data_IF_634563637615
#
_entry.id   IF_634563637615
#
_cell.length_a   1.000
_cell.length_b   1.000
_cell.length_c   1.000
_cell.angle_alpha   90.00
_cell.angle_beta   90.00
_cell.angle_gamma   90.00
#
_symmetry.space_group_name_H-M   'P 1'
#
loop_
_entity.id
_entity.type
_entity.pdbx_description
1 polymer ?
#
# COMPACT_ATOMS: atom_id res chain seq x y z
N UNK A 1 17.70 -14.32 -25.07
CA UNK A 1 19.03 -13.14 -25.66
C UNK A 1 19.21 -12.22 -24.04
N UNK A 2 19.97 -12.42 -23.81
CA UNK A 2 20.54 -11.50 -21.98
C UNK A 2 20.84 -10.30 -22.65
N UNK A 3 20.25 -9.02 -21.87
CA UNK A 3 21.18 -8.13 -21.28
C UNK A 3 20.91 -7.14 -20.19
N UNK A 4 21.29 -7.34 -18.71
CA UNK A 4 21.16 -6.61 -18.12
C UNK A 4 22.07 -4.89 -18.67
N UNK A 5 21.20 -4.15 -17.88
CA UNK A 5 21.73 -2.76 -17.68
C UNK A 5 22.09 -2.11 -15.90
N UNK A 6 23.98 -2.36 -15.96
CA UNK A 6 24.33 -1.56 -14.97
C UNK A 6 24.42 -0.51 -15.72
N UNK A 7 24.88 0.48 -14.70
CA UNK A 7 24.97 2.32 -14.51
C UNK A 7 25.89 2.18 -13.70
N UNK A 8 27.25 2.47 -13.85
CA UNK A 8 28.28 2.90 -12.94
C UNK A 8 28.71 4.13 -13.99
N UNK A 9 28.93 5.21 -12.84
CA UNK A 9 29.93 6.57 -13.47
C UNK A 9 30.60 6.93 -12.48
N UNK A 10 31.72 6.80 -12.99
CA UNK A 10 33.02 7.18 -11.73
C UNK A 10 33.90 8.36 -13.04
N UNK A 11 34.15 9.12 -12.47
CA UNK A 11 34.89 10.13 -13.15
C UNK A 11 35.92 10.40 -12.23
N UNK A 12 37.56 10.61 -12.49
CA UNK A 12 38.29 11.04 -11.61
C UNK A 12 39.15 12.19 -12.32
N UNK A 13 39.85 12.65 -11.23
CA UNK A 13 41.02 13.66 -11.11
C UNK A 13 40.66 14.87 -10.67
N UNK A 14 41.49 15.19 -9.52
CA UNK A 14 43.19 15.02 -9.65
C UNK A 14 43.76 16.32 -9.52
N UNK A 15 44.70 16.77 -8.44
CA UNK A 15 45.78 17.18 -8.43
C UNK A 15 46.76 17.59 -7.01
N UNK A 16 48.06 18.07 -6.93
CA UNK A 16 48.88 17.64 -5.62
C UNK A 16 49.15 19.13 -5.28
N UNK A 17 49.64 19.28 -4.10
CA UNK A 17 49.93 20.22 -3.66
C UNK A 17 50.45 20.01 -2.37
N UNK A 18 52.26 19.80 -1.82
CA UNK A 18 52.41 19.53 -0.82
C UNK A 18 52.69 20.65 0.14
N UNK A 19 52.84 20.37 1.50
CA UNK A 19 53.59 20.22 2.61
C UNK A 19 53.72 21.52 3.45
N UNK A 20 53.35 21.74 5.10
CA UNK A 20 54.39 22.47 5.87
C UNK A 20 53.43 22.30 6.92
N UNK A 21 54.23 21.34 8.01
CA UNK A 21 53.20 21.08 9.54
C UNK A 21 53.00 22.34 10.11
N UNK A 22 52.42 21.64 11.57
CA UNK A 22 52.80 22.22 12.63
C UNK A 22 51.85 21.48 13.82
N UNK A 23 52.47 20.84 14.47
CA UNK A 23 52.10 19.91 15.97
C UNK A 23 50.88 20.80 17.09
N UNK A 24 49.66 20.88 17.35
CA UNK A 24 48.79 21.24 18.09
C UNK A 24 48.06 20.23 19.01
N UNK A 25 48.11 20.09 19.93
CA UNK A 25 47.31 18.95 20.73
C UNK A 25 46.12 19.46 20.47
N UNK A 26 44.98 18.62 20.60
CA UNK A 26 43.49 17.99 20.38
C UNK A 26 43.28 17.39 21.35
N UNK A 27 42.78 18.14 22.66
CA UNK A 27 41.87 16.65 23.53
C UNK A 27 41.14 15.91 23.06
N UNK A 28 40.55 15.00 23.83
CA UNK A 28 39.57 13.58 23.21
C UNK A 28 38.01 14.28 23.69
N UNK A 29 37.65 14.44 22.36
CA UNK A 29 36.36 14.72 22.30
C UNK A 29 35.65 13.84 21.80
N UNK A 30 35.54 12.77 22.65
CA UNK A 30 35.15 11.30 22.34
C UNK A 30 34.00 11.55 22.99
N UNK A 31 32.42 12.28 22.60
CA UNK A 31 31.34 12.57 22.98
C UNK A 31 30.55 13.11 21.49
N UNK A 32 29.84 12.18 21.23
CA UNK A 32 28.86 12.00 20.12
C UNK A 32 28.55 11.00 19.27
N UNK A 33 27.62 10.10 19.22
CA UNK A 33 26.18 10.52 19.41
C UNK A 33 25.69 9.46 20.82
N UNK A 34 25.73 9.03 21.17
CA UNK A 34 24.81 8.04 22.32
C UNK A 34 23.24 8.28 22.59
N UNK A 35 22.34 9.25 21.81
CA UNK A 35 21.52 9.66 21.98
C UNK A 35 20.18 8.87 20.73
N UNK A 36 20.21 7.50 20.99
CA UNK A 36 19.41 6.84 20.75
C UNK A 36 17.94 6.77 21.33
N UNK A 37 17.33 7.12 20.67
CA UNK A 37 15.31 7.72 21.37
C UNK A 37 15.00 6.42 21.76
N UNK A 38 15.26 5.21 23.01
CA UNK A 38 14.87 4.41 23.38
C UNK A 38 12.87 3.64 23.03
N UNK A 39 12.26 4.92 23.31
CA UNK A 39 10.73 4.97 23.44
C UNK A 39 10.34 4.78 22.11
N UNK A 40 11.05 4.56 21.09
CA UNK A 40 10.44 4.75 19.82
C UNK A 40 10.85 3.22 19.13
N UNK A 41 12.09 2.72 19.02
CA UNK A 41 12.23 1.05 19.00
C UNK A 41 11.77 0.25 19.96
N UNK A 42 11.11 0.79 20.70
CA UNK A 42 10.49 -0.71 21.91
C UNK A 42 9.15 -0.83 21.77
N UNK A 43 8.45 0.54 21.06
CA UNK A 43 6.97 1.07 20.59
C UNK A 43 6.52 0.21 19.33
N UNK A 44 7.73 0.02 18.22
CA UNK A 44 7.53 -0.48 17.31
C UNK A 44 8.39 -2.55 17.31
N UNK A 45 8.81 -2.63 18.11
CA UNK A 45 8.94 -3.99 18.66
C UNK A 45 8.02 -4.46 18.94
N UNK A 46 6.98 -3.89 20.07
CA UNK A 46 5.60 -4.12 20.74
C UNK A 46 4.81 -4.41 19.92
N UNK A 47 4.85 -3.78 19.28
CA UNK A 47 3.74 -3.73 17.82
C UNK A 47 3.95 -5.18 16.80
N UNK A 48 5.10 -5.19 16.44
CA UNK A 48 5.82 -6.41 15.55
C UNK A 48 5.50 -7.79 16.61
N UNK A 49 5.68 -7.97 17.89
CA UNK A 49 5.35 -8.93 18.85
C UNK A 49 3.89 -9.31 18.77
N UNK A 50 3.00 -8.21 18.41
CA UNK A 50 1.55 -7.95 19.02
C UNK A 50 1.17 -8.77 17.47
N UNK A 51 1.57 -8.38 16.22
CA UNK A 51 1.39 -8.82 14.62
C UNK A 51 1.40 -10.41 14.95
N UNK A 52 2.66 -10.93 14.93
CA UNK A 52 3.24 -12.01 15.38
C UNK A 52 2.04 -12.95 16.20
N UNK A 53 1.75 -12.62 17.25
CA UNK A 53 1.11 -13.74 18.07
C UNK A 53 -0.14 -13.35 17.33
N UNK A 54 -1.15 -12.73 16.77
CA UNK A 54 -2.12 -12.58 16.04
C UNK A 54 -1.94 -13.58 15.14
N UNK A 55 -1.34 -13.54 14.17
CA UNK A 55 -0.75 -14.41 13.12
C UNK A 55 -1.05 -15.93 13.68
N UNK A 56 -0.25 -16.40 14.80
CA UNK A 56 -0.34 -17.86 15.48
C UNK A 56 -1.65 -17.78 15.91
N UNK A 57 -2.31 -16.72 16.29
CA UNK A 57 -3.79 -17.27 16.21
C UNK A 57 -4.59 -17.09 15.68
N UNK A 58 -4.31 -16.81 14.41
CA UNK A 58 -5.02 -17.31 13.07
C UNK A 58 -5.58 -19.07 13.40
N UNK A 59 -4.78 -19.27 13.29
CA UNK A 59 -4.50 -20.88 13.48
C UNK A 59 -5.30 -21.65 14.98
N UNK A 60 -5.85 -20.86 15.75
CA UNK A 60 -6.23 -21.18 17.20
C UNK A 60 -8.08 -21.84 16.95
N UNK A 61 -7.81 -23.45 17.39
CA UNK A 61 -9.11 -24.08 17.75
C UNK A 61 -9.98 -23.18 17.91
N UNK A 62 -10.47 -22.37 18.63
CA UNK A 62 -11.10 -20.98 18.91
C UNK A 62 -11.44 -21.02 18.03
N UNK A 63 -12.87 -20.95 17.44
CA UNK A 63 -12.96 -19.42 16.78
C UNK A 63 -12.94 -18.46 16.50
N UNK A 64 -13.63 -18.23 18.48
CA UNK A 64 -13.29 -16.63 18.82
C UNK A 64 -11.91 -16.01 19.08
N UNK A 65 -11.06 -16.79 19.29
CA UNK A 65 -9.11 -16.51 19.06
C UNK A 65 -9.06 -16.25 18.05
N UNK A 66 -9.67 -16.86 17.07
CA UNK A 66 -9.06 -16.27 15.51
C UNK A 66 -9.59 -15.37 14.70
N UNK A 67 -11.17 -14.93 14.96
CA UNK A 67 -11.65 -13.50 14.96
C UNK A 67 -10.96 -12.93 15.72
N UNK A 68 -10.75 -12.85 17.01
CA UNK A 68 -10.35 -11.28 17.70
C UNK A 68 -9.01 -11.22 16.48
N UNK A 69 -8.30 -12.42 16.52
CA UNK A 69 -6.41 -12.60 15.68
C UNK A 69 -6.55 -11.64 14.60
N UNK A 70 -7.73 -11.86 13.70
CA UNK A 70 -8.18 -11.45 12.22
C UNK A 70 -8.80 -9.68 12.40
N UNK A 71 -9.47 -9.38 13.25
CA UNK A 71 -9.60 -7.99 13.48
C UNK A 71 -8.32 -7.26 14.18
N UNK A 72 -7.60 -7.83 15.12
CA UNK A 72 -6.54 -7.05 15.15
C UNK A 72 -5.35 -7.06 13.97
N UNK A 73 -5.24 -7.72 13.81
CA UNK A 73 -4.34 -8.02 12.12
C UNK A 73 -4.62 -6.62 11.61
N UNK A 74 -5.65 -6.69 11.34
CA UNK A 74 -6.87 -6.03 10.16
C UNK A 74 -7.22 -4.36 10.59
N UNK A 75 -7.00 -3.64 12.01
CA UNK A 75 -6.54 -2.68 13.02
C UNK A 75 -5.43 -1.97 12.78
N UNK A 76 -4.15 -3.00 12.37
CA UNK A 76 -2.81 -2.57 12.28
C UNK A 76 -2.77 -2.44 10.78
N UNK A 77 -3.76 -2.53 9.91
CA UNK A 77 -3.62 -1.86 8.82
C UNK A 77 -2.09 -2.38 7.62
N UNK A 78 -1.66 -1.64 7.26
CA UNK A 78 -0.34 -1.98 6.60
C UNK A 78 0.90 -2.15 7.02
N UNK A 79 0.50 -2.14 8.43
CA UNK A 79 2.03 -2.46 9.31
C UNK A 79 1.62 -3.86 9.24
N UNK A 80 0.89 -4.79 9.02
CA UNK A 80 0.45 -5.98 9.06
C UNK A 80 0.66 -6.65 8.02
N UNK A 81 0.77 -5.80 6.69
CA UNK A 81 0.84 -6.67 5.19
C UNK A 81 2.06 -7.45 5.41
N UNK A 82 3.46 -7.09 5.73
CA UNK A 82 3.87 -8.24 5.08
C UNK A 82 4.03 -9.41 6.10
N UNK A 83 3.82 -9.45 7.24
CA UNK A 83 3.75 -10.28 8.14
C UNK A 83 2.15 -11.46 8.06
N UNK A 84 1.08 -11.01 6.97
CA UNK A 84 0.16 -11.16 6.59
C UNK A 84 0.61 -12.32 5.04
N UNK A 85 1.55 -11.26 4.45
CA UNK A 85 1.98 -11.79 3.18
C UNK A 85 2.60 -13.26 3.09
N UNK A 86 3.71 -13.36 4.36
CA UNK A 86 3.98 -14.70 4.73
C UNK A 86 2.99 -15.82 4.98
N UNK A 87 1.80 -14.91 5.95
CA UNK A 87 1.35 -15.87 6.86
C UNK A 87 -0.05 -16.85 5.41
N UNK A 88 0.40 -15.85 4.38
CA UNK A 88 -0.32 -16.34 2.88
C UNK A 88 0.23 -17.48 2.40
N UNK A 89 1.02 -18.16 2.73
CA UNK A 89 1.84 -18.92 2.35
C UNK A 89 2.37 -20.29 3.08
N UNK A 90 1.53 -20.26 4.70
CA UNK A 90 1.82 -20.74 5.62
C UNK A 90 1.00 -22.36 5.56
N UNK A 91 1.56 -23.54 5.64
CA UNK A 91 0.86 -24.82 5.38
C UNK A 91 -0.59 -24.79 5.84
N UNK A 92 -0.54 -24.12 7.06
CA UNK A 92 -2.08 -24.43 7.76
C UNK A 92 -2.95 -23.80 7.37
N UNK A 93 -4.33 -24.08 6.57
CA UNK A 93 -5.26 -23.55 5.78
C UNK A 93 -5.96 -23.07 6.47
N UNK A 94 -6.34 -22.52 7.73
CA UNK A 94 -6.78 -21.49 8.22
C UNK A 94 -6.40 -20.28 8.63
N UNK A 95 -4.98 -20.55 9.35
CA UNK A 95 -3.93 -19.60 8.85
C UNK A 95 -3.85 -18.64 7.43
N UNK A 96 -4.01 -19.41 5.94
CA UNK A 96 -3.61 -19.12 4.80
C UNK A 96 -4.69 -18.90 4.59
N UNK A 97 -6.06 -18.38 4.88
CA UNK A 97 -7.47 -18.40 4.23
C UNK A 97 -7.31 -17.15 4.38
N UNK A 98 -7.29 -16.99 5.93
CA UNK A 98 -7.87 -15.92 6.83
C UNK A 98 -6.55 -14.64 6.52
N UNK A 99 -5.57 -14.70 6.28
CA UNK A 99 -4.43 -13.65 6.16
C UNK A 99 -4.78 -13.46 4.36
N UNK A 100 -5.02 -14.24 3.71
CA UNK A 100 -5.17 -13.57 2.09
C UNK A 100 -6.74 -12.87 2.39
N UNK A 101 -7.73 -13.26 3.19
CA UNK A 101 -8.48 -12.58 2.77
C UNK A 101 -8.46 -10.98 3.15
N UNK A 102 -7.68 -10.87 4.82
CA UNK A 102 -7.04 -9.86 5.13
C UNK A 102 -6.50 -9.00 3.89
N UNK A 103 -5.56 -9.88 3.44
CA UNK A 103 -4.77 -8.88 1.77
C UNK A 103 -5.82 -8.69 1.12
N UNK A 104 -6.59 -9.55 0.60
CA UNK A 104 -7.81 -8.95 -0.49
C UNK A 104 -8.81 -7.90 -0.20
N UNK A 105 -9.19 -7.60 1.22
CA UNK A 105 -9.10 -6.19 1.63
C UNK A 105 -8.69 -5.15 1.82
N UNK A 106 -7.45 -5.38 2.01
CA UNK A 106 -6.73 -4.20 1.98
C UNK A 106 -6.43 -3.59 0.45
N UNK A 107 -6.30 -4.86 -0.15
CA UNK A 107 -5.96 -4.71 -1.85
C UNK A 107 -7.62 -3.87 -2.73
N UNK A 108 -8.55 -4.18 -1.79
CA UNK A 108 -9.49 -3.29 -2.42
C UNK A 108 -9.63 -1.61 -1.57
N UNK A 109 -8.44 -1.61 -1.04
CA UNK A 109 -8.66 -0.56 0.03
C UNK A 109 -9.69 -0.52 1.35
N UNK A 110 -9.95 -1.62 1.72
CA UNK A 110 -10.69 -1.53 3.36
C UNK A 110 -9.66 -1.74 4.26
N UNK A 111 -9.38 -0.14 4.71
CA UNK A 111 -8.34 -0.29 5.72
C UNK A 111 -8.85 0.39 6.91
N UNK A 112 -7.63 0.28 8.36
CA UNK A 112 -8.55 1.04 9.25
C UNK A 112 -8.84 2.23 9.25
N UNK A 113 -10.57 2.73 9.60
CA UNK A 113 -10.74 3.42 9.29
C UNK A 113 -11.48 4.12 8.46
N UNK A 114 -11.82 2.60 7.19
CA UNK A 114 -13.01 3.18 6.10
C UNK A 114 -14.47 2.95 6.33
N UNK A 115 -14.60 3.96 5.60
CA UNK A 115 -16.46 4.43 6.27
C UNK A 115 -17.17 3.22 5.75
N UNK A 116 -17.91 2.94 6.64
CA UNK A 116 -19.12 2.17 6.83
C UNK A 116 -19.48 1.88 5.17
N UNK A 117 -20.26 3.31 4.90
CA UNK A 117 -20.87 2.99 3.47
C UNK A 117 -20.23 2.50 2.40
N UNK A 118 -18.93 3.17 2.15
CA UNK A 118 -17.39 2.71 1.18
C UNK A 118 -17.15 1.41 1.44
N UNK A 119 -17.15 0.69 2.44
CA UNK A 119 -17.01 -1.08 2.71
C UNK A 119 -18.33 -1.36 2.02
N UNK A 120 -19.36 -0.77 2.26
CA UNK A 120 -20.50 -1.56 2.50
C UNK A 120 -20.66 -1.53 0.18
N UNK A 121 -20.30 -0.17 0.01
CA UNK A 121 -19.67 -0.08 -2.07
C UNK A 121 -18.69 -1.13 -2.73
N UNK A 122 -17.88 -0.99 -2.19
CA UNK A 122 -16.61 -2.14 -2.59
C UNK A 122 -17.04 -3.24 -1.93
N UNK A 123 -18.21 -3.85 -0.96
CA UNK A 123 -18.86 -5.09 -0.91
C UNK A 123 -19.67 -5.41 -2.21
N UNK A 124 -20.70 -4.63 -2.45
CA UNK A 124 -21.54 -4.79 -3.77
C UNK A 124 -20.77 -5.11 -4.84
N UNK A 125 -19.70 -3.84 -5.71
CA UNK A 125 -18.92 -3.99 -6.07
C UNK A 125 -18.47 -5.45 -6.71
N UNK A 126 -17.65 -6.06 -5.43
CA UNK A 126 -16.85 -7.48 -5.49
C UNK A 126 -18.34 -8.33 -5.31
N UNK A 127 -19.31 -8.31 -5.41
CA UNK A 127 -20.39 -9.73 -5.78
C UNK A 127 -21.36 -9.42 -6.99
N UNK A 128 -21.29 -7.99 -6.98
CA UNK A 128 -22.15 -7.45 -8.21
C UNK A 128 -21.86 -8.10 -9.97
N UNK A 129 -22.53 -7.42 -10.79
CA UNK A 129 -22.71 -7.94 -12.09
C UNK A 129 -21.77 -6.53 -12.81
N UNK A 130 -22.10 -6.08 -14.11
CA UNK A 130 -21.26 -5.19 -14.59
C UNK A 130 -22.03 -3.89 -14.37
N UNK A 131 -23.38 -4.05 -14.32
CA UNK A 131 -24.56 -2.92 -14.01
C UNK A 131 -24.38 -2.72 -12.79
N UNK A 132 -24.14 -3.70 -11.62
CA UNK A 132 -23.96 -3.16 -10.22
C UNK A 132 -22.38 -2.52 -9.89
N UNK A 133 -21.61 -3.11 -10.70
CA UNK A 133 -20.51 -2.31 -11.19
C UNK A 133 -20.23 -0.63 -11.08
N UNK A 134 -20.69 -0.68 -12.03
CA UNK A 134 -20.99 1.07 -13.23
C UNK A 134 -21.72 2.13 -12.03
N UNK A 135 -22.85 0.90 -11.24
CA UNK A 135 -23.57 2.10 -10.30
C UNK A 135 -22.67 2.18 -9.16
N UNK A 136 -22.10 1.61 -8.32
CA UNK A 136 -21.01 1.51 -7.65
C UNK A 136 -19.90 2.51 -7.74
N UNK A 137 -19.58 2.90 -8.87
CA UNK A 137 -18.15 3.37 -9.27
C UNK A 137 -19.09 4.90 -9.27
N UNK A 138 -20.26 4.73 -9.96
CA UNK A 138 -20.75 6.51 -9.87
C UNK A 138 -21.17 6.64 -8.32
N UNK A 139 -21.64 5.88 -7.34
CA UNK A 139 -22.11 6.35 -6.42
C UNK A 139 -20.60 6.82 -5.43
N UNK A 140 -19.69 6.04 -5.85
CA UNK A 140 -18.42 6.54 -5.33
C UNK A 140 -17.60 7.84 -5.58
N UNK A 141 -17.69 8.39 -6.92
CA UNK A 141 -17.83 9.63 -7.47
C UNK A 141 -18.65 10.57 -6.87
N UNK A 142 -20.05 10.31 -6.63
CA UNK A 142 -21.26 11.29 -6.26
C UNK A 142 -20.74 11.69 -4.93
N UNK A 143 -19.87 10.94 -3.81
CA UNK A 143 -19.77 11.27 -2.67
C UNK A 143 -18.08 11.78 -2.39
N UNK A 144 -17.50 11.60 -3.68
CA UNK A 144 -16.07 12.49 -3.78
C UNK A 144 -15.06 11.60 -3.13
N UNK A 145 -15.40 10.18 -3.55
CA UNK A 145 -14.37 8.80 -2.68
C UNK A 145 -13.35 8.39 -4.25
N UNK A 146 -13.13 9.61 -4.89
CA UNK A 146 -11.94 9.34 -5.96
C UNK A 146 -11.09 8.08 -5.76
N UNK A 147 -10.09 7.63 -4.48
CA UNK A 147 -9.11 7.06 -4.38
C UNK A 147 -9.59 5.57 -4.78
N UNK A 148 -11.68 5.69 -3.81
CA UNK A 148 -11.82 4.11 -3.80
C UNK A 148 -12.29 3.66 -5.45
N UNK A 149 -13.07 4.46 -6.43
CA UNK A 149 -13.39 4.61 -7.46
C UNK A 149 -12.29 4.67 -8.37
N UNK A 150 -11.08 5.04 -8.78
CA UNK A 150 -9.85 4.00 -9.64
C UNK A 150 -9.35 3.54 -8.70
N UNK A 151 -9.32 3.03 -7.16
CA UNK A 151 -8.97 1.25 -7.04
C UNK A 151 -9.44 0.41 -7.71
N UNK A 152 -11.47 0.53 -7.54
CA UNK A 152 -11.99 -0.37 -8.17
C UNK A 152 -11.67 -0.58 -9.54
N UNK A 153 -11.59 0.49 -10.43
CA UNK A 153 -11.55 0.64 -11.90
C UNK A 153 -10.04 -0.36 -11.92
N UNK A 154 -9.26 -0.32 -11.70
CA UNK A 154 -8.14 -0.73 -11.93
C UNK A 154 -8.23 -2.64 -11.24
N UNK A 155 -8.90 -2.78 -10.58
CA UNK A 155 -9.12 -4.30 -10.23
C UNK A 155 -10.51 -4.61 -11.21
N UNK A 156 -10.79 -4.21 -12.06
CA UNK A 156 -12.09 -4.59 -13.12
C UNK A 156 -11.53 -5.45 -13.44
N UNK A 157 -11.66 -6.95 -13.64
CA UNK A 157 -10.94 -7.95 -14.48
C UNK A 157 -11.58 -7.50 -16.00
N UNK A 158 -13.03 -7.65 -16.04
CA UNK A 158 -13.58 -7.58 -17.63
C UNK A 158 -13.44 -6.31 -18.05
N UNK A 159 -12.68 -6.43 -19.63
CA UNK A 159 -12.59 -5.49 -20.14
C UNK A 159 -13.61 -4.21 -20.52
N UNK A 160 -14.55 -5.07 -21.07
CA UNK A 160 -16.10 -4.30 -21.70
C UNK A 160 -16.64 -3.20 -19.97
N UNK A 161 -16.32 -4.03 -19.34
CA UNK A 161 -17.00 -3.44 -18.29
C UNK A 161 -16.02 -2.30 -17.41
N UNK A 162 -14.43 -2.69 -17.43
CA UNK A 162 -13.44 -1.66 -17.66
C UNK A 162 -13.49 -0.23 -18.35
N UNK A 163 -13.83 -0.15 -19.74
CA UNK A 163 -13.98 0.43 -20.05
C UNK A 163 -15.36 1.47 -20.29
N UNK A 164 -16.63 0.90 -19.94
CA UNK A 164 -17.75 1.50 -19.43
C UNK A 164 -17.62 2.22 -17.93
N UNK A 165 -17.11 1.68 -16.95
CA UNK A 165 -16.61 2.64 -16.49
C UNK A 165 -15.64 4.05 -16.41
N UNK A 166 -14.63 3.31 -16.95
CA UNK A 166 -13.36 4.58 -17.72
C UNK A 166 -14.28 5.53 -18.42
N UNK A 167 -15.66 5.33 -18.85
CA UNK A 167 -16.47 6.40 -19.50
C UNK A 167 -17.27 7.12 -18.56
N UNK A 168 -17.64 6.68 -16.98
CA UNK A 168 -18.16 6.91 -16.46
C UNK A 168 -17.80 7.80 -15.29
N UNK A 169 -16.30 7.58 -15.28
CA UNK A 169 -15.55 8.59 -14.57
C UNK A 169 -15.10 9.63 -15.93
N UNK A 170 -14.78 9.48 -16.53
CA UNK A 170 -14.36 10.93 -17.39
C UNK A 170 -15.60 11.58 -18.06
N UNK A 171 -16.84 11.17 -18.23
CA UNK A 171 -18.03 12.23 -17.89
C UNK A 171 -18.25 12.84 -17.16
N UNK A 172 -18.05 12.56 -15.62
CA UNK A 172 -18.17 12.89 -14.87
C UNK A 172 -17.70 14.13 -14.37
N UNK A 173 -18.65 15.21 -14.01
CA UNK A 173 -18.18 16.88 -13.99
C UNK A 173 -17.09 16.89 -12.81
N UNK A 174 -16.99 16.44 -11.28
CA UNK A 174 -16.13 16.94 -10.79
C UNK A 174 -14.90 16.55 -10.93
N UNK A 175 -14.40 14.77 -11.44
CA UNK A 175 -13.27 14.51 -12.39
C UNK A 175 -12.81 15.35 -13.04
N UNK A 176 -13.52 15.55 -14.20
CA UNK A 176 -12.91 17.00 -15.11
C UNK A 176 -12.35 18.23 -14.64
N UNK A 177 -13.37 18.42 -13.76
CA UNK A 177 -12.81 19.55 -12.63
C UNK A 177 -11.65 19.55 -12.12
N UNK A 178 -11.21 18.62 -11.22
CA UNK A 178 -10.17 18.18 -10.79
C UNK A 178 -9.01 18.01 -11.22
N UNK A 179 -9.74 17.51 -12.98
CA UNK A 179 -8.05 17.16 -13.97
C UNK A 179 -8.32 18.65 -14.26
N UNK A 180 -8.81 19.54 -14.69
CA UNK A 180 -8.70 21.35 -15.48
C UNK A 180 -7.30 21.60 -14.34
N UNK A 181 -8.27 21.36 -13.48
CA UNK A 181 -7.25 22.51 -11.91
C UNK A 181 -5.78 21.65 -12.04
N UNK A 182 -5.71 20.00 -12.50
CA UNK A 182 -3.99 19.60 -12.01
C UNK A 182 -2.94 19.42 -13.18
N UNK A 183 -3.29 20.67 -14.43
CA UNK A 183 -2.69 20.40 -15.40
C UNK A 183 -2.07 19.12 -15.97
N UNK A 184 -2.72 17.57 -15.92
CA UNK A 184 -1.60 16.63 -16.02
C UNK A 184 -2.23 15.76 -17.02
N UNK A 185 -2.88 15.93 -18.44
CA UNK A 185 -3.38 15.64 -19.47
C UNK A 185 -2.36 14.21 -19.90
N UNK A 186 -1.25 14.14 -19.64
CA UNK A 186 -0.35 12.62 -19.56
C UNK A 186 -0.53 11.56 -18.76
N UNK A 187 -1.12 11.86 -17.71
CA UNK A 187 -1.28 10.08 -16.58
C UNK A 187 -2.45 9.68 -17.21
N UNK A 188 -3.82 10.52 -17.82
CA UNK A 188 -4.47 10.21 -18.58
C UNK A 188 -4.53 9.10 -19.80
N UNK A 189 -3.54 9.82 -20.88
CA UNK A 189 -3.00 9.40 -21.93
C UNK A 189 -2.39 7.71 -21.64
N UNK A 190 -1.09 7.75 -20.17
CA UNK A 190 -0.53 6.49 -20.42
C UNK A 190 -1.16 5.56 -19.34
N UNK A 191 -2.39 6.15 -18.68
CA UNK A 191 -3.68 4.78 -17.90
C UNK A 191 -4.56 4.36 -19.30
N UNK A 192 -4.84 5.14 -20.73
CA UNK A 192 -5.56 4.69 -21.59
C UNK A 192 -4.54 3.87 -23.26
N UNK A 193 -3.41 4.31 -22.96
CA UNK A 193 -2.11 3.75 -23.96
C UNK A 193 -1.75 2.73 -23.90
N UNK A 194 -1.39 2.08 -22.51
CA UNK A 194 -0.96 0.77 -21.53
C UNK A 194 -1.72 -0.25 -22.56
N UNK A 195 -2.81 -0.44 -23.02
CA UNK A 195 -3.75 -1.63 -24.06
C UNK A 195 -3.26 -1.68 -25.66
N UNK A 196 -2.11 -0.69 -25.65
CA UNK A 196 -1.66 -1.27 -27.18
C UNK A 196 -0.87 -2.18 -27.17
#
# INVERSE_FOLDING_TARGET
MLTTWVVAVLLAGGSVGQAAGEAGAGDGNARVNATQTPAASEVDEAKAAAIAKAIEQLGDPRFTTREIASRTLWKFGLAAEPALQEAATRRDAEVRSRARQILEDFSYGILPGTPRDVIGLIAQYRSGDAQTRVDVVQQLLQRERLAAAARLLRKEPDANTRRALLTSVINNPMVVDKFIESENIAALVDAVGADQ
#
